data_IF_263900938974
#
_entry.id   IF_263900938974
#
_cell.length_a   1.000
_cell.length_b   1.000
_cell.length_c   1.000
_cell.angle_alpha   90.00
_cell.angle_beta   90.00
_cell.angle_gamma   90.00
#
_symmetry.space_group_name_H-M   'P 1'
#
loop_
_entity.id
_entity.type
_entity.pdbx_description
1 polymer ?
#
# COMPACT_ATOMS: atom_id res chain seq x y z
N UNK A 1 4.88 27.60 -19.68
CA UNK A 1 4.60 25.57 -19.67
C UNK A 1 4.51 25.06 -18.23
N UNK A 2 3.40 24.72 -17.74
CA UNK A 2 3.67 23.75 -16.40
C UNK A 2 4.67 23.01 -16.47
N UNK A 3 5.58 22.60 -15.84
CA UNK A 3 6.69 21.42 -15.92
C UNK A 3 5.73 20.72 -15.73
N UNK A 4 6.15 19.25 -16.44
CA UNK A 4 5.49 17.89 -16.46
C UNK A 4 5.45 17.01 -15.11
N UNK A 5 6.49 17.67 -14.28
CA UNK A 5 6.77 16.68 -12.97
C UNK A 5 6.01 17.81 -11.88
N UNK A 6 5.89 19.42 -12.29
CA UNK A 6 4.62 19.76 -11.02
C UNK A 6 3.66 19.00 -11.55
N UNK A 7 2.79 18.98 -12.46
CA UNK A 7 1.97 18.72 -12.71
C UNK A 7 1.77 17.34 -12.38
N UNK A 8 2.52 16.39 -12.36
CA UNK A 8 2.47 14.93 -11.97
C UNK A 8 2.49 15.27 -9.97
N UNK A 9 3.39 15.92 -9.73
CA UNK A 9 3.28 15.70 -8.02
C UNK A 9 1.64 16.32 -7.24
N UNK A 10 1.41 17.48 -8.36
CA UNK A 10 -0.21 17.77 -7.75
C UNK A 10 -0.75 17.13 -7.70
N UNK A 11 -1.15 15.92 -8.82
CA UNK A 11 -2.03 14.75 -8.91
C UNK A 11 -1.97 13.82 -7.96
N UNK A 12 -0.60 13.65 -7.19
CA UNK A 12 -0.06 12.64 -6.66
C UNK A 12 -0.88 13.47 -4.98
N UNK A 13 -0.81 14.68 -4.67
CA UNK A 13 -0.91 15.61 -3.59
C UNK A 13 -2.84 15.13 -3.48
N UNK A 14 -3.51 15.54 -4.84
CA UNK A 14 -4.55 15.55 -4.98
C UNK A 14 -5.25 14.56 -4.40
N UNK A 15 -4.29 13.34 -5.21
CA UNK A 15 -5.02 11.95 -4.83
C UNK A 15 -4.97 11.00 -3.45
N UNK A 16 -3.53 11.66 -3.02
CA UNK A 16 -3.40 11.66 -1.77
C UNK A 16 -4.82 12.41 -0.45
N UNK A 17 -4.75 13.75 -0.47
CA UNK A 17 -5.95 14.23 0.03
C UNK A 17 -7.37 13.91 -0.24
N UNK A 18 -7.57 13.36 -1.19
CA UNK A 18 -8.99 12.63 -1.61
C UNK A 18 -9.32 11.55 -1.05
N UNK A 19 -8.10 10.51 -0.96
CA UNK A 19 -8.15 9.39 -0.01
C UNK A 19 -8.24 8.83 1.77
N UNK A 20 -6.94 10.65 2.30
CA UNK A 20 -7.34 10.92 3.21
C UNK A 20 -8.51 11.21 3.94
N UNK A 21 -9.70 11.87 3.05
CA UNK A 21 -11.10 12.48 3.51
C UNK A 21 -12.12 10.94 3.41
N UNK A 22 -11.59 10.19 2.46
CA UNK A 22 -12.58 9.03 2.20
C UNK A 22 -12.05 8.40 3.39
N UNK A 23 -10.92 8.14 3.91
CA UNK A 23 -10.90 7.21 4.72
C UNK A 23 -11.72 7.94 5.92
N UNK A 24 -11.08 8.58 6.40
CA UNK A 24 -11.88 9.61 7.98
C UNK A 24 -13.68 9.19 7.54
N UNK A 25 -14.10 9.50 6.23
CA UNK A 25 -15.43 9.73 6.45
C UNK A 25 -15.75 8.10 6.78
N UNK A 26 -15.16 7.21 6.16
CA UNK A 26 -15.34 5.72 6.25
C UNK A 26 -14.92 5.31 7.68
N UNK A 27 -14.37 5.74 8.43
CA UNK A 27 -13.96 5.28 9.86
C UNK A 27 -14.74 6.05 10.80
N UNK A 28 -15.51 7.53 9.98
CA UNK A 28 -16.41 7.71 11.14
C UNK A 28 -18.08 7.39 10.76
N UNK A 29 -18.38 6.85 9.33
CA UNK A 29 -19.16 6.46 9.29
C UNK A 29 -19.63 4.66 10.14
N UNK A 30 -18.57 4.22 9.61
CA UNK A 30 -18.53 2.71 10.24
C UNK A 30 -18.41 2.27 11.40
N UNK A 31 -17.58 3.30 11.94
CA UNK A 31 -17.20 3.15 13.39
C UNK A 31 -15.81 1.32 13.46
N UNK A 32 -15.65 1.71 12.36
CA UNK A 32 -14.95 -0.02 12.66
C UNK A 32 -13.30 0.26 11.58
N UNK A 33 -12.04 -0.19 11.56
CA UNK A 33 -10.95 -0.24 11.11
C UNK A 33 -11.27 -0.47 9.62
N UNK A 34 -10.63 0.59 9.23
CA UNK A 34 -10.08 0.87 7.00
C UNK A 34 -8.89 0.58 6.92
N UNK A 35 -8.45 -0.55 5.86
CA UNK A 35 -7.32 -1.03 4.80
C UNK A 35 -7.45 0.10 4.19
N UNK A 36 -6.68 0.76 3.75
CA UNK A 36 -6.03 1.40 2.61
C UNK A 36 -5.00 0.62 1.85
N UNK A 37 -5.29 0.40 1.16
CA UNK A 37 -3.99 -0.45 0.48
C UNK A 37 -3.44 0.03 -1.25
N UNK A 38 -2.28 0.13 -1.50
CA UNK A 38 -1.63 0.58 -2.83
C UNK A 38 -0.20 0.03 -2.72
N UNK A 39 0.49 0.13 -4.09
CA UNK A 39 2.33 -0.49 -4.32
C UNK A 39 2.77 0.76 -3.80
N UNK A 40 3.78 0.70 -3.32
CA UNK A 40 4.94 1.26 -3.67
C UNK A 40 5.55 1.20 -4.84
N UNK A 41 5.29 2.34 -6.01
CA UNK A 41 6.12 2.19 -7.11
C UNK A 41 7.16 3.29 -7.12
N UNK A 42 8.50 3.54 -7.53
CA UNK A 42 8.69 4.41 -7.75
C UNK A 42 8.69 5.54 -8.98
N UNK A 43 8.85 6.44 -9.31
CA UNK A 43 8.40 7.29 -10.53
C UNK A 43 7.23 7.81 -10.40
N UNK A 44 6.96 7.94 -12.11
CA UNK A 44 5.63 8.76 -12.50
C UNK A 44 4.60 7.46 -13.07
N UNK A 45 5.40 6.75 -13.37
CA UNK A 45 4.14 5.30 -14.16
C UNK A 45 3.58 4.69 -12.96
N UNK A 46 2.48 4.30 -12.75
CA UNK A 46 1.85 3.57 -11.55
C UNK A 46 0.97 2.54 -11.54
N UNK A 47 0.92 3.38 -12.78
CA UNK A 47 -0.13 2.22 -13.17
C UNK A 47 -0.08 0.92 -14.62
N UNK A 48 0.82 0.85 -14.81
CA UNK A 48 1.25 0.18 -15.59
C UNK A 48 0.58 -1.61 -15.83
N UNK A 49 0.57 -2.02 -16.69
CA UNK A 49 -0.26 -3.68 -17.15
C UNK A 49 0.12 -4.36 -15.73
N UNK A 50 1.04 -4.52 -15.50
CA UNK A 50 1.74 -5.88 -14.39
C UNK A 50 1.45 -5.39 -13.49
N UNK A 51 1.63 -4.09 -13.19
CA UNK A 51 1.11 -3.68 -12.03
C UNK A 51 -0.13 -3.77 -11.69
N UNK A 52 -1.18 -3.23 -12.00
CA UNK A 52 -2.33 -3.46 -12.11
C UNK A 52 -2.58 -4.64 -11.70
N UNK A 53 -2.36 -5.76 -12.50
CA UNK A 53 -2.21 -6.92 -12.30
C UNK A 53 -2.18 -7.76 -11.05
N UNK A 54 -1.15 -7.94 -10.49
CA UNK A 54 -0.01 -7.70 -8.98
C UNK A 54 -0.71 -6.92 -7.91
N UNK A 55 -1.65 -5.81 -8.83
CA UNK A 55 -2.42 -5.35 -7.09
C UNK A 55 -3.50 -5.97 -7.12
N UNK A 56 -3.92 -6.51 -8.12
CA UNK A 56 -5.69 -6.84 -8.08
C UNK A 56 -5.54 -8.64 -7.65
N UNK A 57 -3.83 -9.23 -7.87
CA UNK A 57 -3.72 -10.52 -7.07
C UNK A 57 -3.54 -10.54 -5.54
N UNK A 58 -3.17 -9.22 -5.62
CA UNK A 58 -3.19 -9.09 -3.91
C UNK A 58 -4.38 -8.86 -3.18
N UNK A 59 -5.12 -7.87 -3.78
CA UNK A 59 -6.14 -7.84 -3.48
C UNK A 59 -7.62 -9.22 -3.15
N UNK A 60 -7.51 -9.70 -3.97
CA UNK A 60 -7.44 -11.21 -3.80
C UNK A 60 -7.26 -11.79 -2.69
N UNK A 61 -5.74 -11.99 -2.64
CA UNK A 61 -5.18 -12.79 -1.38
C UNK A 61 -5.39 -11.92 -0.35
N UNK A 62 -5.49 -11.14 -0.23
CA UNK A 62 -6.07 -10.42 0.99
C UNK A 62 -7.59 -10.52 1.22
N UNK A 63 -8.46 -10.63 0.87
CA UNK A 63 -10.12 -10.33 0.49
C UNK A 63 -9.84 -12.47 1.40
N UNK A 64 -9.19 -13.27 0.63
CA UNK A 64 -9.53 -14.52 1.12
C UNK A 64 -8.66 -14.56 2.33
N UNK A 65 -8.01 -14.32 3.03
CA UNK A 65 -7.16 -14.24 4.19
C UNK A 65 -7.77 -13.68 5.53
N UNK A 66 -8.88 -12.49 4.87
CA UNK A 66 -9.80 -11.54 5.80
C UNK A 66 -10.96 -12.98 5.90
N UNK A 67 -11.36 -13.67 4.80
CA UNK A 67 -12.32 -14.63 5.54
C UNK A 67 -11.86 -16.02 5.74
N UNK A 68 -11.00 -16.42 5.95
CA UNK A 68 -10.46 -17.00 6.79
C UNK A 68 -10.10 -17.16 8.20
N UNK A 69 -9.79 -15.39 8.11
CA UNK A 69 -9.95 -15.38 9.88
C UNK A 69 -11.00 -14.46 10.09
N UNK A 70 -12.25 -14.63 9.92
CA UNK A 70 -13.84 -14.83 9.91
C UNK A 70 -14.13 -12.91 9.69
N UNK A 71 -12.83 -12.08 9.24
CA UNK A 71 -13.43 -10.96 9.17
C UNK A 71 -14.08 -10.63 8.30
N UNK A 72 -15.09 -9.26 7.72
CA UNK A 72 -16.00 -9.44 7.48
C UNK A 72 -15.70 -7.99 6.80
N UNK A 73 -15.84 -7.63 5.27
CA UNK A 73 -15.82 -6.51 4.45
C UNK A 73 -17.05 -5.90 4.25
N UNK A 74 -17.60 -5.18 5.28
CA UNK A 74 -18.68 -4.00 4.81
C UNK A 74 -18.73 -3.54 4.18
N UNK A 75 -17.66 -2.48 3.62
CA UNK A 75 -17.17 -1.91 1.89
C UNK A 75 -16.27 -1.91 1.62
N UNK A 76 -16.26 -1.81 0.26
CA UNK A 76 -14.99 -1.86 -0.45
C UNK A 76 -15.10 -0.78 -1.82
N UNK A 77 -14.35 -0.17 -1.91
CA UNK A 77 -13.70 0.12 -3.10
C UNK A 77 -12.69 0.32 -3.72
N UNK A 78 -12.14 -0.02 -5.03
CA UNK A 78 -11.07 -0.23 -6.08
C UNK A 78 -11.48 0.97 -7.01
N UNK A 79 -10.23 1.43 -7.17
CA UNK A 79 -9.71 2.53 -8.43
C UNK A 79 -8.47 2.04 -8.73
N UNK A 80 -8.72 2.12 -10.20
CA UNK A 80 -7.33 2.10 -10.94
C UNK A 80 -6.67 3.81 -11.40
N UNK A 81 -6.08 4.47 -10.66
CA UNK A 81 -5.74 6.21 -11.14
C UNK A 81 -4.17 5.82 -11.77
N UNK A 82 -4.40 7.28 -12.54
CA UNK A 82 -3.08 7.26 -13.25
C UNK A 82 -1.70 7.67 -11.96
N UNK A 83 -2.34 7.98 -10.92
CA UNK A 83 -1.60 8.06 -9.37
C UNK A 83 -0.80 6.70 -8.53
N UNK A 84 -1.70 5.55 -9.36
CA UNK A 84 -1.80 4.36 -8.97
C UNK A 84 -2.95 3.37 -8.35
N UNK A 85 -2.97 2.13 -8.22
CA UNK A 85 -3.99 1.24 -7.94
C UNK A 85 -4.44 1.93 -6.37
N UNK A 86 -5.79 2.08 -6.02
CA UNK A 86 -6.50 2.44 -4.57
C UNK A 86 -7.24 1.24 -4.36
N UNK A 87 -7.39 0.67 -2.96
CA UNK A 87 -7.60 -0.02 -3.02
C UNK A 87 -8.54 0.05 -1.33
N UNK A 88 -9.62 -0.08 -1.00
CA UNK A 88 -10.03 0.49 0.48
C UNK A 88 -10.98 -0.46 0.69
N UNK A 89 -11.17 -0.83 1.93
CA UNK A 89 -11.89 -1.86 2.63
C UNK A 89 -12.33 -1.43 4.10
N UNK A 90 -13.60 -1.38 4.17
CA UNK A 90 -14.07 -1.60 5.77
C UNK A 90 -14.13 -2.43 6.35
N UNK A 91 -13.57 -2.93 7.53
CA UNK A 91 -13.29 -4.31 8.11
C UNK A 91 -13.83 -4.63 9.11
N UNK A 92 -15.14 -5.33 9.46
CA UNK A 92 -15.72 -5.75 10.81
C UNK A 92 -14.73 -6.47 11.60
N UNK A 93 -13.66 -5.86 12.37
CA UNK A 93 -12.55 -7.14 12.98
C UNK A 93 -11.72 -5.44 13.94
N UNK A 94 -10.50 -6.47 14.87
CA UNK A 94 -9.53 -6.00 15.37
C UNK A 94 -8.74 -5.52 14.39
N UNK A 95 -8.41 -3.72 14.26
CA UNK A 95 -7.05 -3.22 13.70
C UNK A 95 -6.01 -3.92 14.27
N UNK A 96 -5.50 -4.08 15.09
CA UNK A 96 -4.43 -4.63 15.29
C UNK A 96 -4.18 -6.12 14.93
N UNK A 97 -5.50 -6.67 15.04
CA UNK A 97 -4.99 -8.49 14.53
C UNK A 97 -5.21 -8.18 12.80
N UNK A 98 -5.89 -6.99 12.06
CA UNK A 98 -5.55 -6.58 10.92
C UNK A 98 -4.50 -6.21 10.42
N UNK A 99 -3.61 -5.69 11.06
CA UNK A 99 -2.23 -4.95 10.79
C UNK A 99 -1.52 -6.41 10.71
N UNK A 100 -1.68 -7.28 11.65
CA UNK A 100 -0.82 -8.35 11.98
C UNK A 100 -0.87 -9.38 10.82
N UNK A 101 -2.05 -9.25 9.87
CA UNK A 101 -2.27 -10.14 9.56
C UNK A 101 -1.64 -9.40 7.82
N UNK A 102 -2.15 -7.95 7.92
CA UNK A 102 -1.70 -7.59 6.41
C UNK A 102 0.45 -7.50 6.68
N UNK A 103 0.96 -7.64 7.62
CA UNK A 103 2.21 -7.31 7.68
C UNK A 103 2.76 -8.88 7.59
N UNK A 104 1.78 -10.14 7.80
CA UNK A 104 2.18 -11.68 7.28
C UNK A 104 2.11 -11.82 5.39
N UNK A 105 1.45 -10.99 5.39
CA UNK A 105 0.84 -11.06 3.84
C UNK A 105 2.34 -9.84 3.04
N UNK A 106 2.86 -8.93 3.79
CA UNK A 106 3.96 -7.79 3.48
C UNK A 106 5.91 -8.45 3.45
N UNK A 107 6.20 -9.73 4.13
CA UNK A 107 6.74 -10.36 4.34
C UNK A 107 6.85 -12.46 3.99
N UNK A 108 5.85 -12.56 3.34
CA UNK A 108 5.51 -13.85 2.74
C UNK A 108 6.91 -13.78 1.55
N UNK A 109 7.04 -12.73 1.68
CA UNK A 109 7.67 -12.94 -0.39
C UNK A 109 8.18 -11.61 -0.42
N UNK A 110 9.64 -11.42 -1.54
CA UNK A 110 9.78 -10.24 -1.96
C UNK A 110 8.88 -9.36 -2.67
N UNK A 111 7.81 -9.94 -3.29
CA UNK A 111 6.60 -9.29 -4.01
C UNK A 111 5.39 -8.51 -2.49
N UNK A 112 6.23 -9.03 -1.98
CA UNK A 112 5.13 -8.46 -0.58
C UNK A 112 5.42 -7.45 0.07
N UNK A 113 6.95 -6.78 -0.35
CA UNK A 113 7.95 -5.63 0.15
C UNK A 113 7.36 -4.63 -1.04
N UNK A 114 6.08 -4.24 -1.51
CA UNK A 114 5.84 -3.60 -2.74
C UNK A 114 4.46 -3.07 -1.93
N UNK A 115 3.94 -3.79 -1.26
CA UNK A 115 2.60 -3.43 -0.98
C UNK A 115 3.00 -2.28 0.74
N UNK A 116 1.95 -1.81 -0.44
CA UNK A 116 1.79 -0.66 1.25
C UNK A 116 0.13 -1.12 2.04
N UNK A 117 0.32 -1.14 3.03
CA UNK A 117 -1.24 -1.43 3.56
C UNK A 117 -1.10 -0.50 4.86
N UNK A 118 -1.93 0.18 4.99
CA UNK A 118 -2.03 0.96 6.23
C UNK A 118 -3.60 0.41 6.47
N UNK A 119 -3.39 0.56 7.85
CA UNK A 119 -4.79 0.25 8.72
C UNK A 119 -4.86 1.66 10.15
N UNK A 120 -6.67 2.25 9.45
CA UNK A 120 -6.78 3.08 10.07
C UNK A 120 -7.76 2.31 11.41
N UNK A 121 -7.91 2.94 12.26
CA UNK A 121 -8.44 2.28 13.24
C UNK A 121 -10.21 3.40 13.48
N UNK A 122 -11.21 2.76 13.74
CA UNK A 122 -12.02 3.52 14.74
C UNK A 122 -12.31 5.01 14.81
N UNK A 123 -11.15 5.18 15.67
CA UNK A 123 -10.65 6.92 15.94
C UNK A 123 -9.95 7.65 14.84
N UNK A 124 -9.65 7.04 13.89
CA UNK A 124 -9.20 7.54 12.37
C UNK A 124 -7.77 7.59 12.91
N UNK A 125 -6.33 6.59 13.53
CA UNK A 125 -5.80 6.77 14.13
C UNK A 125 -4.85 5.68 13.13
N UNK A 126 -3.94 5.73 12.40
CA UNK A 126 -3.33 4.96 12.16
C UNK A 126 -2.06 3.83 12.90
N UNK A 127 -2.77 2.82 12.65
CA UNK A 127 -1.60 1.41 13.40
C UNK A 127 -0.43 1.74 12.44
N UNK A 128 0.28 1.69 13.10
CA UNK A 128 1.50 1.42 12.65
C UNK A 128 2.59 0.36 13.02
N UNK A 129 4.19 -0.10 12.31
CA UNK A 129 4.74 -0.90 12.23
C UNK A 129 5.62 -1.15 13.57
N UNK A 130 5.71 0.25 14.56
CA UNK A 130 6.31 0.43 15.84
C UNK A 130 5.33 0.44 17.22
N UNK A 131 3.65 0.52 16.78
CA UNK A 131 3.12 0.24 17.57
C UNK A 131 2.91 -0.87 18.26
N UNK A 132 3.55 -2.24 17.13
CA UNK A 132 3.52 -3.09 17.36
C UNK A 132 4.51 -3.94 17.66
N UNK A 133 6.00 -2.90 17.68
CA UNK A 133 7.08 -3.89 18.47
C UNK A 133 8.31 -4.10 17.02
N UNK A 134 7.69 -4.01 15.62
CA UNK A 134 8.51 -4.49 14.82
C UNK A 134 9.17 -3.67 13.82
N UNK A 135 9.91 -4.63 13.35
CA UNK A 135 10.88 -3.80 12.79
C UNK A 135 10.76 -2.52 11.52
N UNK A 136 11.41 -1.99 10.70
CA UNK A 136 12.01 -0.98 9.75
C UNK A 136 11.60 -2.55 8.41
N UNK A 137 11.15 -1.69 7.22
CA UNK A 137 11.13 -2.49 6.04
C UNK A 137 12.80 -2.02 5.56
N UNK A 138 13.31 -2.95 4.85
CA UNK A 138 14.64 -3.21 4.45
C UNK A 138 14.24 -2.86 3.30
N UNK A 139 15.77 -1.59 2.37
CA UNK A 139 15.46 -1.75 0.80
C UNK A 139 15.41 -3.36 -0.03
N UNK A 140 14.58 -2.56 -0.95
CA UNK A 140 14.55 -3.94 -2.01
C UNK A 140 16.05 -4.11 -2.68
N UNK A 141 16.83 -2.91 -2.88
CA UNK A 141 17.86 -3.11 -3.53
C UNK A 141 19.27 -3.38 -2.62
N UNK A 142 19.29 -3.07 -1.52
CA UNK A 142 20.59 -3.59 -0.67
C UNK A 142 20.73 -3.82 0.45
N UNK A 143 18.87 -4.38 1.12
CA UNK A 143 18.83 -4.94 2.21
C UNK A 143 18.95 -4.36 3.52
N UNK A 144 19.33 -2.71 3.68
CA UNK A 144 19.66 -1.99 4.43
C UNK A 144 17.95 -1.42 4.63
N UNK A 145 18.08 -0.61 5.95
CA UNK A 145 16.48 0.03 5.89
C UNK A 145 16.15 0.51 4.94
N UNK A 146 14.65 0.70 4.47
CA UNK A 146 14.56 1.31 3.13
C UNK A 146 14.59 2.82 3.36
N UNK A 147 14.04 3.42 4.92
CA UNK A 147 14.12 4.98 4.80
C UNK A 147 15.90 5.60 5.08
N UNK A 148 16.73 4.72 5.35
CA UNK A 148 18.22 5.13 4.87
C UNK A 148 18.37 5.33 3.93
N UNK A 149 18.52 4.46 2.60
CA UNK A 149 18.35 4.68 1.39
C UNK A 149 17.47 6.20 1.14
N UNK A 150 16.31 5.64 1.43
CA UNK A 150 15.45 7.24 0.54
C UNK A 150 16.10 8.36 1.17
N UNK A 151 16.78 8.51 3.06
CA UNK A 151 17.21 9.52 2.99
C UNK A 151 18.46 10.22 2.49
N UNK A 152 19.42 9.03 1.97
CA UNK A 152 20.78 9.57 1.72
C UNK A 152 20.65 9.51 0.20
N UNK A 153 19.87 9.14 -0.48
CA UNK A 153 19.85 8.70 -1.85
C UNK A 153 20.23 7.78 -2.34
N UNK A 154 20.83 6.46 -2.10
CA UNK A 154 21.30 5.74 -2.38
C UNK A 154 21.47 5.42 -3.54
N UNK A 155 20.18 5.04 -3.99
CA UNK A 155 19.85 4.72 -4.77
C UNK A 155 19.36 5.62 -6.02
N UNK A 156 19.21 5.73 -7.39
CA UNK A 156 18.69 5.96 -8.50
C UNK A 156 17.91 5.71 -8.92
N UNK A 157 16.50 6.66 -9.34
CA UNK A 157 14.93 6.17 -9.71
C UNK A 157 14.99 5.44 -10.68
N UNK A 158 15.76 4.94 -11.80
CA UNK A 158 15.78 3.70 -12.81
C UNK A 158 15.79 2.61 -12.24
N UNK A 159 17.24 2.93 -10.96
CA UNK A 159 17.20 1.51 -10.25
C UNK A 159 16.53 0.80 -9.69
N UNK A 160 15.72 2.04 -9.27
CA UNK A 160 14.47 1.31 -8.39
C UNK A 160 13.10 1.04 -9.20
N UNK A 161 12.72 1.68 -10.66
CA UNK A 161 12.07 1.43 -11.26
C UNK A 161 11.60 -0.08 -11.78
N UNK A 162 13.81 -0.29 -12.33
CA UNK A 162 13.59 -1.66 -12.75
C UNK A 162 13.61 -2.61 -12.24
N UNK A 163 13.80 -2.88 -10.54
CA UNK A 163 13.83 -3.56 -9.51
C UNK A 163 12.69 -3.68 -9.19
N UNK A 164 11.94 -2.64 -9.25
CA UNK A 164 10.10 -3.16 -8.89
C UNK A 164 9.22 -3.94 -10.31
N UNK A 165 9.59 -3.78 -11.26
CA UNK A 165 9.57 -4.44 -12.16
C UNK A 165 9.92 -5.87 -12.03
N UNK A 166 11.21 -6.14 -12.10
CA UNK A 166 11.68 -7.53 -11.53
C UNK A 166 10.82 -7.94 -10.94
N UNK A 167 10.85 -7.62 -9.21
CA UNK A 167 9.93 -8.07 -8.08
C UNK A 167 8.46 -8.33 -8.90
N UNK A 168 8.08 -7.49 -9.26
CA UNK A 168 6.49 -7.76 -10.11
C UNK A 168 6.58 -9.05 -11.18
N UNK A 169 7.71 -9.11 -12.16
CA UNK A 169 7.45 -10.28 -12.84
C UNK A 169 8.17 -11.71 -12.24
N UNK A 170 8.81 -11.47 -11.50
CA UNK A 170 9.43 -12.76 -10.01
C UNK A 170 8.02 -13.32 -9.76
N UNK A 171 7.17 -12.30 -9.08
CA UNK A 171 6.54 -13.36 -8.70
C UNK A 171 4.87 -13.35 -9.07
N UNK A 172 4.98 -12.96 -10.05
CA UNK A 172 4.01 -13.17 -11.45
C UNK A 172 4.04 -14.63 -11.91
N UNK A 173 5.03 -14.78 -12.15
CA UNK A 173 5.79 -16.64 -13.08
C UNK A 173 5.24 -17.32 -12.08
#
# INVERSE_FOLDING_TARGET
MIDSKILAMNRMLEAKEKRYYKIKDLTEKYEVPVLSFMLNIPGEDKNFEEAVSFHKKYVEKIKNLLEENKIKILFEDYQNLVTGMEYLAVLNGDGRLIKKLMMEVEEESLGGRLLDMDIYDKDFSQISRSSLGLPERKCIICGDTARTCIKEERHDLKELEERVREIIKETME
#
